data_IF_500028013744
#
_entry.id   IF_500028013744
#
_cell.length_a   1.000
_cell.length_b   1.000
_cell.length_c   1.000
_cell.angle_alpha   90.00
_cell.angle_beta   90.00
_cell.angle_gamma   90.00
#
_symmetry.space_group_name_H-M   'P 1'
#
loop_
_entity.id
_entity.type
_entity.pdbx_description
1 polymer ?
#
# COMPACT_ATOMS: atom_id res chain seq x y z
N UNK A 1 4.85 1.59 16.12
CA UNK A 1 3.70 0.67 15.46
C UNK A 1 3.05 0.26 16.64
N UNK A 2 1.51 -0.10 16.35
CA UNK A 2 0.65 -0.46 16.67
C UNK A 2 -0.60 -0.45 16.46
N UNK A 3 -1.42 -1.21 16.80
CA UNK A 3 -2.89 -1.50 16.49
C UNK A 3 -3.42 0.31 16.21
N UNK A 4 -3.20 0.99 16.67
CA UNK A 4 -3.01 2.71 16.62
C UNK A 4 -2.81 3.29 15.28
N UNK A 5 -1.52 2.50 15.01
CA UNK A 5 -0.60 3.26 13.67
C UNK A 5 -0.60 2.61 12.45
N UNK A 6 -0.90 1.18 12.31
CA UNK A 6 -1.31 0.21 11.03
C UNK A 6 -3.00 0.03 10.70
N UNK A 7 -3.27 0.42 9.85
CA UNK A 7 -4.27 -0.09 9.04
C UNK A 7 -4.69 -1.46 8.19
N UNK A 8 -5.95 -1.87 8.60
CA UNK A 8 -6.30 -2.91 7.87
C UNK A 8 -6.93 -3.24 6.17
N UNK A 9 -6.21 -3.06 5.19
CA UNK A 9 -7.38 -2.91 3.80
C UNK A 9 -8.28 -3.58 3.63
N UNK A 10 -9.40 -2.99 3.85
CA UNK A 10 -11.30 -3.54 3.62
C UNK A 10 -11.05 -4.68 2.10
N UNK A 11 -10.18 -4.55 1.18
CA UNK A 11 -10.06 -5.36 0.18
C UNK A 11 -9.66 -6.80 0.82
N UNK A 12 -8.94 -7.50 1.88
CA UNK A 12 -8.21 -8.51 2.60
C UNK A 12 -9.30 -9.55 2.76
N UNK A 13 -10.54 -9.04 3.05
CA UNK A 13 -11.99 -9.58 3.73
C UNK A 13 -13.11 -9.59 2.61
N UNK A 14 -14.12 -10.41 2.38
CA UNK A 14 -14.77 -10.67 1.52
C UNK A 14 -16.29 -9.95 2.40
N UNK A 15 -17.27 -9.79 1.63
CA UNK A 15 -18.89 -9.43 2.36
C UNK A 15 -19.12 -7.84 2.16
N UNK A 16 -20.27 -7.33 2.66
CA UNK A 16 -20.97 -5.77 2.51
C UNK A 16 -19.49 -5.33 3.83
N UNK A 17 -19.75 -3.73 2.95
CA UNK A 17 -18.23 -2.87 3.53
C UNK A 17 -18.52 -2.46 5.04
N UNK A 18 -19.80 -2.36 5.85
CA UNK A 18 -19.98 -2.31 7.00
C UNK A 18 -19.87 -3.57 7.93
N UNK A 19 -20.09 -4.72 7.26
CA UNK A 19 -19.52 -6.02 8.29
C UNK A 19 -18.09 -6.36 7.77
N UNK A 20 -16.84 -5.68 6.81
CA UNK A 20 -15.92 -5.96 7.05
C UNK A 20 -15.35 -4.85 8.02
N UNK A 21 -15.92 -3.51 7.92
CA UNK A 21 -15.38 -2.20 8.87
C UNK A 21 -15.79 -2.37 10.41
N UNK A 22 -16.95 -3.13 10.86
CA UNK A 22 -17.25 -3.93 11.99
C UNK A 22 -15.83 -4.99 12.19
N UNK A 23 -15.54 -5.81 11.59
CA UNK A 23 -14.74 -7.42 11.38
C UNK A 23 -13.26 -6.29 12.09
N UNK A 24 -12.71 -5.04 11.52
CA UNK A 24 -11.58 -4.55 11.58
C UNK A 24 -11.54 -3.91 13.09
N UNK A 25 -12.50 -3.04 13.25
CA UNK A 25 -13.60 -2.79 14.98
C UNK A 25 -12.87 -3.92 16.05
N UNK A 26 -13.93 -4.57 15.64
CA UNK A 26 -13.45 -5.85 16.51
C UNK A 26 -12.26 -6.57 16.62
N UNK A 27 -11.45 -7.14 15.69
CA UNK A 27 -10.09 -7.30 15.84
C UNK A 27 -9.53 -6.41 16.68
N UNK A 28 -9.83 -5.20 16.53
CA UNK A 28 -8.92 -3.86 17.56
C UNK A 28 -8.43 -2.83 16.35
N UNK A 29 -8.36 -3.10 15.08
CA UNK A 29 -7.79 -1.54 14.11
C UNK A 29 -8.79 -0.62 14.27
N UNK A 30 -7.96 0.21 14.39
CA UNK A 30 -8.71 1.64 14.51
C UNK A 30 -8.55 2.47 13.00
N UNK A 31 -7.43 2.23 12.32
CA UNK A 31 -7.35 2.47 10.47
C UNK A 31 -7.71 1.61 9.85
N UNK A 32 -8.49 2.17 8.07
CA UNK A 32 -8.41 1.51 7.44
C UNK A 32 -7.87 1.67 5.89
N UNK A 33 -7.60 1.21 4.94
CA UNK A 33 -7.43 1.65 3.66
C UNK A 33 -8.49 1.21 2.90
N UNK A 34 -9.61 1.85 2.54
CA UNK A 34 -10.67 1.78 1.74
C UNK A 34 -10.68 1.44 -0.04
N UNK A 35 -11.37 0.94 -0.91
CA UNK A 35 -11.02 1.39 -1.46
C UNK A 35 -12.47 2.15 -2.10
N UNK A 36 -12.18 2.82 -3.57
CA UNK A 36 -13.33 3.32 -4.15
C UNK A 36 -13.99 2.79 -4.71
N UNK A 37 -13.97 1.21 -4.64
CA UNK A 37 -14.86 0.53 -5.57
C UNK A 37 -16.26 -0.06 -4.59
N UNK A 38 -15.73 -0.24 -3.27
CA UNK A 38 -16.21 -0.48 -1.86
C UNK A 38 -17.35 0.62 -1.69
N UNK A 39 -17.32 2.06 -2.08
CA UNK A 39 -18.20 3.04 -1.92
C UNK A 39 -19.30 3.14 -2.61
N UNK A 40 -18.45 3.20 -4.27
CA UNK A 40 -19.69 3.06 -5.35
C UNK A 40 -20.62 1.89 -5.55
N UNK A 41 -19.86 0.85 -4.85
CA UNK A 41 -21.09 -0.45 -5.19
C UNK A 41 -21.77 -0.58 -3.61
N UNK A 42 -21.57 0.12 -2.50
CA UNK A 42 -22.22 0.27 -1.78
C UNK A 42 -24.40 0.28 -2.61
N UNK A 43 -24.66 -0.83 -1.82
CA UNK A 43 -26.04 -0.91 -2.29
C UNK A 43 -26.88 0.08 -1.77
N UNK A 44 -27.09 0.66 -0.95
CA UNK A 44 -27.75 2.05 -0.65
C UNK A 44 -26.97 3.89 -1.22
N UNK A 45 -26.12 3.40 -2.28
CA UNK A 45 -25.25 4.84 -2.83
C UNK A 45 -24.14 5.10 -1.86
N UNK A 46 -23.70 6.15 -2.71
CA UNK A 46 -22.14 6.32 -1.82
C UNK A 46 -22.59 7.42 -0.70
N UNK A 47 -23.68 8.34 -0.59
CA UNK A 47 -23.98 9.11 0.34
C UNK A 47 -24.30 8.22 1.89
N UNK A 48 -24.61 6.75 1.52
CA UNK A 48 -25.05 6.25 2.81
C UNK A 48 -23.17 5.49 2.75
N UNK A 49 -22.39 4.97 1.32
CA UNK A 49 -21.31 4.60 2.07
C UNK A 49 -20.21 4.90 3.06
N UNK A 50 -20.10 6.47 2.49
CA UNK A 50 -19.88 7.58 3.49
C UNK A 50 -20.01 8.12 4.64
N UNK A 51 -21.19 8.08 5.17
CA UNK A 51 -21.85 7.44 6.13
C UNK A 51 -21.65 6.53 7.21
N UNK A 52 -21.40 5.58 6.59
CA UNK A 52 -21.27 4.14 7.00
C UNK A 52 -19.93 4.58 7.65
N UNK A 53 -18.68 4.76 6.93
CA UNK A 53 -17.28 5.34 6.77
C UNK A 53 -17.28 5.90 8.18
N UNK A 54 -17.57 6.86 8.06
CA UNK A 54 -17.70 7.89 8.92
C UNK A 54 -18.28 8.14 10.57
N UNK A 55 -19.42 6.62 10.09
CA UNK A 55 -19.58 6.60 11.87
C UNK A 55 -19.34 4.96 12.09
N UNK A 56 -18.43 4.46 11.36
CA UNK A 56 -17.85 3.26 11.88
C UNK A 56 -16.70 3.24 13.29
N UNK A 57 -16.31 4.47 13.16
CA UNK A 57 -15.65 4.33 14.22
C UNK A 57 -13.88 4.71 13.94
N UNK A 58 -13.84 3.57 12.58
CA UNK A 58 -12.10 3.64 11.91
C UNK A 58 -11.90 5.08 11.72
N UNK A 59 -10.74 5.56 11.67
CA UNK A 59 -9.74 6.37 10.45
C UNK A 59 -9.81 5.74 9.50
N UNK A 60 -10.01 6.17 8.29
CA UNK A 60 -9.79 5.97 7.19
C UNK A 60 -7.64 6.33 6.54
N UNK A 61 -7.09 5.90 6.40
CA UNK A 61 -5.62 6.09 6.29
C UNK A 61 -5.31 6.51 4.82
N UNK A 62 -6.13 5.86 3.95
CA UNK A 62 -5.86 5.83 2.07
C UNK A 62 -7.07 5.85 1.84
N UNK A 63 -7.31 5.78 0.66
CA UNK A 63 -7.79 5.61 -0.33
C UNK A 63 -7.24 4.77 -1.90
N UNK A 64 -7.89 3.92 -2.27
CA UNK A 64 -7.01 3.26 -3.29
C UNK A 64 -8.19 2.47 -4.25
N UNK A 65 -7.64 2.93 -5.70
CA UNK A 65 -6.25 2.81 -6.01
C UNK A 65 -6.71 4.29 -7.67
N UNK A 66 -6.41 5.25 -7.39
CA UNK A 66 -6.39 5.26 -8.74
C UNK A 66 -5.18 4.46 -9.73
N UNK A 67 -6.04 4.24 -11.12
CA UNK A 67 -4.64 3.39 -11.84
C UNK A 67 -4.66 4.12 -13.53
N UNK A 68 -3.69 3.84 -14.19
CA UNK A 68 -3.01 4.09 -15.03
C UNK A 68 -3.57 5.62 -15.35
N UNK A 69 -3.09 6.49 -15.09
CA UNK A 69 -3.35 8.03 -14.77
C UNK A 69 -2.02 8.61 -15.92
N UNK A 70 -0.60 8.55 -15.42
CA UNK A 70 0.58 9.21 -15.85
C UNK A 70 0.82 8.44 -17.29
N UNK A 71 1.49 9.46 -18.27
CA UNK A 71 2.40 9.20 -19.60
C UNK A 71 1.32 9.01 -20.25
N UNK A 72 -0.06 9.24 -20.32
CA UNK A 72 -0.89 9.23 -21.23
C UNK A 72 -0.95 10.17 -22.04
N UNK A 73 -1.85 10.20 -23.50
CA UNK A 73 -2.08 11.75 -24.24
C UNK A 73 -3.48 11.53 -24.79
N UNK A 74 -3.79 13.05 -25.01
CA UNK A 74 -4.82 13.72 -25.22
C UNK A 74 -6.44 13.02 -24.84
N UNK A 75 -7.11 12.97 -24.89
CA UNK A 75 -8.71 12.49 -24.44
C UNK A 75 -8.35 11.36 -23.62
N UNK A 76 -7.39 10.99 -23.95
CA UNK A 76 -7.52 9.34 -22.51
C UNK A 76 -6.77 10.30 -21.33
N UNK A 77 -6.01 11.08 -21.46
CA UNK A 77 -5.57 11.64 -19.85
C UNK A 77 -6.60 12.68 -19.34
N UNK A 78 -7.09 13.31 -20.49
CA UNK A 78 -7.82 14.37 -20.03
C UNK A 78 -9.06 13.66 -19.24
N UNK A 79 -9.41 12.11 -19.65
CA UNK A 79 -10.69 11.65 -19.30
C UNK A 79 -9.97 11.01 -17.75
N UNK A 80 -8.85 10.69 -17.45
CA UNK A 80 -7.94 10.29 -16.25
C UNK A 80 -7.92 11.32 -15.21
N UNK A 81 -8.03 12.29 -16.01
CA UNK A 81 -7.89 13.66 -14.82
C UNK A 81 -9.14 14.18 -14.06
N UNK A 82 -10.68 14.11 -15.19
CA UNK A 82 -11.36 13.80 -14.31
C UNK A 82 -11.37 12.65 -13.37
N UNK A 83 -11.43 11.35 -13.65
CA UNK A 83 -11.31 10.08 -12.78
C UNK A 83 -10.90 10.69 -11.67
N UNK A 84 -9.70 10.78 -11.37
CA UNK A 84 -9.02 11.45 -10.63
C UNK A 84 -9.52 12.44 -9.58
N UNK A 85 -10.13 13.71 -10.07
CA UNK A 85 -10.56 14.86 -9.56
C UNK A 85 -12.04 14.03 -8.53
N UNK A 86 -12.54 13.05 -9.25
CA UNK A 86 -13.55 12.33 -8.81
C UNK A 86 -13.31 11.71 -7.48
N UNK A 87 -12.07 10.54 -7.74
CA UNK A 87 -11.48 9.82 -6.46
C UNK A 87 -11.44 10.86 -5.33
N UNK A 88 -10.37 12.30 -5.60
CA UNK A 88 -9.85 12.93 -5.04
C UNK A 88 -11.24 13.71 -4.01
N UNK A 89 -12.56 13.26 -4.35
CA UNK A 89 -14.01 13.94 -4.18
C UNK A 89 -14.06 12.61 -3.02
N UNK A 90 -14.14 11.79 -3.46
CA UNK A 90 -14.55 10.61 -2.64
C UNK A 90 -12.86 10.27 -1.13
N UNK A 91 -11.66 11.11 -1.47
CA UNK A 91 -10.63 10.92 -0.38
C UNK A 91 -11.40 12.19 0.48
N UNK A 92 -11.79 13.28 -0.15
CA UNK A 92 -12.19 13.87 0.97
C UNK A 92 -13.77 13.83 1.79
N UNK A 93 -14.30 13.00 1.01
CA UNK A 93 -16.01 12.40 1.48
C UNK A 93 -15.65 11.81 2.96
N UNK A 94 -14.47 10.89 2.83
CA UNK A 94 -14.65 9.24 3.78
C UNK A 94 -13.54 10.15 4.80
N UNK A 95 -12.61 11.25 4.42
CA UNK A 95 -11.48 11.95 5.41
C UNK A 95 -10.53 11.09 5.11
N UNK A 96 -10.04 11.01 3.83
CA UNK A 96 -9.23 10.06 3.84
C UNK A 96 -7.90 10.80 3.43
N UNK A 97 -6.65 10.99 3.89
CA UNK A 97 -5.57 12.39 3.72
C UNK A 97 -4.63 11.75 2.73
N UNK A 98 -4.64 10.50 2.33
CA UNK A 98 -4.14 10.40 1.15
C UNK A 98 -4.60 9.40 -0.05
N UNK A 99 -4.37 9.39 -1.29
CA UNK A 99 -5.18 8.23 -2.04
C UNK A 99 -3.72 7.99 -2.53
N UNK A 100 -3.76 6.73 -2.95
CA UNK A 100 -3.05 5.51 -3.59
C UNK A 100 -3.12 5.53 -5.09
N UNK A 101 -2.17 5.72 -5.81
CA UNK A 101 -1.54 6.00 -7.54
C UNK A 101 -1.05 4.56 -7.40
N UNK A 102 -0.99 3.89 -8.94
CA UNK A 102 -0.40 2.91 -9.16
C UNK A 102 0.05 3.27 -10.00
N UNK A 103 1.20 2.73 -10.71
CA UNK A 103 2.17 3.17 -11.90
C UNK A 103 1.45 2.66 -13.14
N UNK A 104 1.04 3.12 -14.22
CA UNK A 104 0.38 2.75 -15.69
C UNK A 104 1.16 1.60 -15.83
N UNK A 105 0.09 0.51 -16.34
CA UNK A 105 0.54 -0.58 -17.14
C UNK A 105 -0.46 -1.12 -18.14
N UNK A 106 -1.11 0.09 -18.95
CA UNK A 106 -1.83 0.13 -20.05
C UNK A 106 -0.38 0.66 -21.70
N UNK A 107 -1.06 0.13 -22.35
CA UNK A 107 -0.15 0.11 -23.59
C UNK A 107 -0.17 1.72 -24.13
N UNK A 108 -0.94 2.45 -23.81
CA UNK A 108 -0.75 3.73 -24.50
C UNK A 108 -0.04 4.54 -23.38
N UNK A 109 0.73 4.09 -22.24
CA UNK A 109 1.44 5.13 -20.97
C UNK A 109 2.72 4.88 -22.09
N UNK A 110 3.12 6.19 -22.17
CA UNK A 110 4.43 6.76 -22.58
C UNK A 110 5.83 6.79 -21.65
N UNK A 111 6.74 6.35 -22.21
CA UNK A 111 7.75 6.32 -21.10
C UNK A 111 8.84 7.87 -20.65
N UNK A 112 8.23 8.66 -21.51
CA UNK A 112 8.95 9.73 -20.96
C UNK A 112 8.90 10.54 -19.97
N UNK A 113 10.08 10.67 -19.89
CA UNK A 113 10.52 10.96 -17.79
C UNK A 113 9.81 12.06 -17.67
N UNK A 114 9.88 13.48 -18.54
CA UNK A 114 9.33 14.77 -18.29
C UNK A 114 7.68 15.04 -18.52
N UNK A 115 7.51 14.04 -19.17
CA UNK A 115 6.14 14.08 -19.90
C UNK A 115 5.14 13.40 -18.47
N UNK A 116 5.76 12.12 -18.03
CA UNK A 116 5.40 11.44 -16.44
C UNK A 116 5.46 12.44 -15.26
N UNK A 117 6.50 12.92 -15.10
CA UNK A 117 6.72 13.79 -13.69
C UNK A 117 5.93 15.12 -13.95
N UNK A 118 5.15 15.67 -15.13
CA UNK A 118 4.10 16.99 -15.49
C UNK A 118 2.94 16.04 -14.81
N UNK A 119 2.17 15.19 -15.21
CA UNK A 119 1.06 14.49 -15.11
C UNK A 119 0.88 13.96 -13.38
N UNK A 120 2.45 13.68 -13.10
CA UNK A 120 2.35 13.60 -11.66
C UNK A 120 2.10 14.88 -10.50
N UNK A 121 2.84 15.54 -11.17
CA UNK A 121 2.81 17.58 -10.54
C UNK A 121 1.54 17.82 -11.26
N UNK A 122 0.87 17.04 -11.94
CA UNK A 122 -0.70 17.77 -11.91
C UNK A 122 -1.84 17.46 -11.56
N UNK A 123 -1.08 16.09 -11.15
CA UNK A 123 -2.30 15.14 -9.72
C UNK A 123 -2.20 15.89 -8.58
N UNK A 124 -0.78 15.88 -8.38
CA UNK A 124 -0.59 16.21 -6.76
C UNK A 124 -1.08 17.71 -6.42
N UNK A 125 -1.21 18.37 -7.51
CA UNK A 125 -1.13 20.51 -7.95
C UNK A 125 -3.53 20.30 -7.31
N UNK A 126 -3.94 19.02 -8.04
CA UNK A 126 -4.77 19.00 -8.21
C UNK A 126 -5.47 18.78 -6.44
N UNK A 127 -4.91 17.91 -5.67
CA UNK A 127 -4.88 17.54 -4.49
C UNK A 127 -4.89 18.20 -3.44
N UNK A 128 -4.15 19.35 -3.78
CA UNK A 128 -3.66 20.65 -2.90
C UNK A 128 -5.08 21.15 -1.86
N UNK A 129 -5.89 21.52 -2.91
CA UNK A 129 -7.02 22.34 -2.28
C UNK A 129 -8.11 21.36 -1.05
N UNK A 130 -7.62 20.11 -1.38
CA UNK A 130 -8.13 18.97 -0.39
C UNK A 130 -7.82 18.48 0.66
N UNK A 131 -6.79 19.07 0.64
CA UNK A 131 -6.07 18.59 1.94
C UNK A 131 -5.44 17.02 1.46
N UNK A 132 -4.97 16.51 0.44
CA UNK A 132 -4.83 15.53 0.15
C UNK A 132 -3.25 14.84 -0.56
N UNK A 133 -2.66 14.37 0.16
CA UNK A 133 -0.91 13.78 -0.70
C UNK A 133 -1.86 12.78 -1.47
N UNK A 134 -0.71 12.26 -2.14
CA UNK A 134 -0.50 11.40 -2.92
C UNK A 134 0.64 10.28 -3.24
N UNK A 135 0.19 8.84 -2.62
CA UNK A 135 1.39 8.12 -2.51
C UNK A 135 1.11 7.31 -3.94
N UNK A 136 2.43 7.40 -4.80
CA UNK A 136 2.59 6.84 -5.88
C UNK A 136 3.50 5.28 -5.41
N UNK A 137 2.77 4.11 -6.17
CA UNK A 137 3.24 2.66 -5.90
C UNK A 137 3.92 2.63 -7.16
N UNK A 138 5.25 1.81 -7.50
CA UNK A 138 5.28 0.79 -8.49
C UNK A 138 4.20 -0.13 -8.88
N UNK A 139 4.14 -0.83 -9.82
CA UNK A 139 3.64 -1.69 -10.91
C UNK A 139 4.32 -2.33 -11.43
N UNK A 140 4.51 -3.91 -10.85
CA UNK A 140 4.88 -4.83 -11.47
C UNK A 140 4.59 -4.79 -13.12
N UNK A 141 5.19 -5.01 -14.63
CA UNK A 141 4.83 -4.73 -15.52
C UNK A 141 4.11 -3.73 -16.07
N UNK A 142 4.45 -2.37 -15.37
CA UNK A 142 4.69 -1.36 -15.72
C UNK A 142 5.73 -0.94 -16.78
N UNK A 143 5.70 0.02 -17.69
CA UNK A 143 6.76 0.65 -18.83
C UNK A 143 7.15 1.84 -17.81
N UNK A 144 6.45 2.47 -16.92
CA UNK A 144 6.92 3.44 -16.45
C UNK A 144 7.49 3.35 -15.22
N UNK A 145 6.84 2.88 -14.33
CA UNK A 145 7.40 2.56 -12.77
C UNK A 145 7.20 1.00 -12.73
N UNK A 146 8.26 0.09 -13.08
CA UNK A 146 7.88 -1.26 -12.55
C UNK A 146 8.63 -1.44 -11.10
N UNK A 147 9.45 -0.93 -10.84
CA UNK A 147 10.02 -0.67 -9.31
C UNK A 147 10.18 -0.05 -8.55
N UNK A 148 10.47 -0.05 -7.44
CA UNK A 148 10.77 1.03 -6.36
C UNK A 148 11.77 2.45 -6.82
N UNK A 149 12.69 1.82 -7.38
CA UNK A 149 13.43 3.23 -7.79
C UNK A 149 13.05 3.88 -9.41
N UNK A 150 12.36 3.11 -10.22
CA UNK A 150 11.97 4.07 -11.07
C UNK A 150 10.57 4.92 -10.49
N UNK A 151 10.05 4.07 -9.83
CA UNK A 151 8.85 4.98 -8.78
C UNK A 151 9.58 6.64 -7.83
N UNK A 152 10.55 6.22 -7.73
CA UNK A 152 10.90 7.12 -7.10
C UNK A 152 11.73 8.30 -7.65
N UNK A 153 12.30 7.70 -8.95
CA UNK A 153 12.57 8.86 -9.92
C UNK A 153 11.05 9.80 -10.73
N UNK A 154 10.43 9.20 -10.76
CA UNK A 154 9.05 9.72 -11.03
C UNK A 154 8.61 10.67 -10.08
N UNK A 155 8.90 10.27 -8.80
CA UNK A 155 8.14 11.57 -7.61
C UNK A 155 9.34 12.47 -7.44
N UNK A 156 10.43 12.12 -7.60
CA UNK A 156 11.75 13.01 -7.37
C UNK A 156 11.27 14.25 -9.09
N UNK A 157 11.08 13.77 -9.78
CA UNK A 157 10.78 14.26 -11.21
C UNK A 157 10.06 15.47 -11.27
N UNK A 158 8.91 14.98 -10.47
CA UNK A 158 7.36 15.17 -10.65
C UNK A 158 7.76 16.73 -9.16
N UNK A 159 8.08 16.73 -8.22
CA UNK A 159 9.25 17.78 -7.08
C UNK A 159 7.66 18.61 -6.23
N UNK A 160 6.88 17.68 -5.93
CA UNK A 160 5.59 18.21 -4.89
C UNK A 160 5.46 17.83 -3.62
N UNK A 161 5.56 18.35 -2.63
CA UNK A 161 5.67 18.01 -1.47
C UNK A 161 4.67 17.15 -1.20
N UNK A 162 3.27 17.50 -1.82
CA UNK A 162 2.28 16.44 -1.52
C UNK A 162 2.69 15.00 -2.47
N UNK A 163 3.21 14.64 -3.20
CA UNK A 163 3.70 13.56 -3.48
C UNK A 163 4.75 12.82 -3.02
N UNK A 164 4.35 11.59 -2.78
CA UNK A 164 5.53 10.77 -2.14
C UNK A 164 5.34 9.23 -2.67
N UNK A 165 5.81 8.64 -2.60
CA UNK A 165 5.91 7.19 -2.24
C UNK A 165 4.64 6.01 -1.69
N UNK A 166 4.50 5.10 -2.28
CA UNK A 166 4.25 4.16 -1.69
C UNK A 166 4.68 2.55 -1.87
N UNK A 167 4.70 1.37 -0.71
CA UNK A 167 5.34 0.30 -1.39
C UNK A 167 4.83 -1.10 -0.71
N UNK A 168 4.65 -1.46 -1.67
CA UNK A 168 3.71 -3.03 -1.65
C UNK A 168 4.76 -4.05 -1.32
N UNK A 169 5.16 -4.33 0.34
CA UNK A 169 6.36 -5.82 -0.07
C UNK A 169 5.85 -6.71 -0.49
N UNK A 170 4.57 -7.06 -1.28
CA UNK A 170 4.31 -7.96 -2.28
C UNK A 170 5.68 -7.97 -3.27
N UNK A 171 5.14 -6.74 -4.14
CA UNK A 171 6.17 -6.36 -5.28
C UNK A 171 7.21 -6.53 -4.84
N UNK A 172 7.20 -5.66 -4.10
CA UNK A 172 9.19 -5.72 -3.87
C UNK A 172 9.92 -7.00 -3.70
N UNK A 173 9.12 -7.73 -2.73
CA UNK A 173 9.86 -8.99 -2.63
C UNK A 173 9.69 -9.94 -3.26
N UNK A 174 8.99 -10.17 -4.64
CA UNK A 174 8.84 -10.62 -5.49
C UNK A 174 9.46 -10.53 -6.83
N UNK A 175 9.50 -9.02 -7.09
CA UNK A 175 9.64 -8.69 -8.29
C UNK A 175 11.26 -7.46 -8.36
N UNK A 176 11.27 -6.80 -7.18
CA UNK A 176 11.89 -5.51 -7.29
C UNK A 176 13.06 -5.03 -6.85
N UNK A 177 14.17 -6.52 -6.55
CA UNK A 177 15.28 -6.77 -5.83
C UNK A 177 15.39 -6.69 -4.46
N UNK A 178 14.36 -6.52 -3.84
CA UNK A 178 14.07 -6.83 -2.12
C UNK A 178 14.49 -5.27 -1.89
N UNK A 179 15.12 -5.67 -0.93
CA UNK A 179 15.95 -4.10 0.66
C UNK A 179 16.56 -3.18 -0.34
N UNK A 180 17.56 -3.48 -1.18
CA UNK A 180 18.57 -3.02 -1.99
C UNK A 180 17.88 -1.94 -2.46
N UNK A 181 16.43 -1.72 -3.12
CA UNK A 181 15.75 -1.24 -3.93
C UNK A 181 15.28 0.60 -2.67
N UNK A 182 15.80 0.17 -1.63
CA UNK A 182 15.39 1.01 -0.63
C UNK A 182 16.59 1.61 0.42
N UNK A 183 17.77 1.52 -0.53
CA UNK A 183 19.34 2.07 -0.16
C UNK A 183 19.16 3.84 -0.53
N UNK A 184 18.27 3.99 -1.48
CA UNK A 184 18.19 5.32 -2.06
C UNK A 184 16.75 5.86 -1.28
N UNK A 185 16.32 5.52 -0.70
CA UNK A 185 14.86 6.00 -0.51
C UNK A 185 14.89 6.96 0.44
N UNK A 186 14.53 7.88 0.60
CA UNK A 186 14.30 8.98 1.70
C UNK A 186 12.76 8.87 2.52
N UNK A 187 13.42 8.84 3.49
CA UNK A 187 12.08 8.82 4.65
C UNK A 187 11.06 10.18 4.51
N UNK A 188 11.01 11.23 3.98
CA UNK A 188 10.31 12.08 4.06
C UNK A 188 8.99 12.03 2.59
N UNK A 189 9.75 11.24 2.01
CA UNK A 189 9.40 10.61 0.51
C UNK A 189 8.36 9.16 0.65
N UNK A 190 8.73 8.82 1.51
CA UNK A 190 7.92 7.54 1.58
C UNK A 190 6.17 7.91 2.95
N UNK A 191 5.25 8.04 1.80
CA UNK A 191 4.03 7.94 2.21
C UNK A 191 3.17 6.64 3.07
N UNK A 192 3.37 5.48 2.22
CA UNK A 192 2.52 4.59 2.87
C UNK A 192 3.46 3.21 2.57
N UNK A 193 3.29 2.13 2.91
CA UNK A 193 4.22 0.87 3.35
C UNK A 193 2.78 0.25 3.54
N UNK A 194 2.42 -0.92 2.54
CA UNK A 194 1.47 -2.00 2.40
C UNK A 194 2.42 -3.16 2.49
N UNK A 195 2.20 -3.70 3.98
CA UNK A 195 2.82 -4.69 4.12
C UNK A 195 1.83 -6.39 4.05
N UNK A 196 2.50 -7.36 3.39
CA UNK A 196 1.87 -8.45 3.22
C UNK A 196 3.08 -9.35 2.81
N UNK A 197 3.11 -10.67 3.35
CA UNK A 197 3.85 -11.58 2.95
C UNK A 197 3.39 -12.09 2.13
N UNK A 198 4.33 -13.47 1.30
CA UNK A 198 3.59 -14.21 -0.16
C UNK A 198 4.49 -15.70 -0.02
N UNK A 199 3.68 -16.57 -0.61
CA UNK A 199 3.73 -18.01 -0.40
C UNK A 199 4.32 -18.48 -1.91
N UNK A 200 5.34 -18.52 -2.12
CA UNK A 200 5.44 -19.21 -3.86
C UNK A 200 4.44 -20.25 -4.30
N UNK A 201 3.78 -20.33 -5.31
CA UNK A 201 3.26 -21.19 -5.83
C UNK A 201 4.31 -21.70 -7.47
N UNK A 202 3.58 -23.06 -7.55
CA UNK A 202 4.56 -23.85 -8.93
C UNK A 202 3.67 -22.89 -9.45
N UNK A 203 4.52 -22.58 -10.81
CA UNK A 203 3.53 -22.60 -12.12
C UNK A 203 2.88 -23.80 -12.85
N UNK A 204 1.79 -23.38 -12.65
CA UNK A 204 1.24 -24.55 -13.21
C UNK A 204 -0.39 -24.65 -13.89
N UNK A 205 -0.15 -24.96 -15.22
CA UNK A 205 -1.49 -24.78 -15.94
C UNK A 205 -3.01 -24.44 -15.75
N UNK A 206 -3.26 -23.03 -15.29
CA UNK A 206 -4.72 -22.91 -15.08
C UNK A 206 -4.55 -21.07 -15.94
N UNK A 207 -5.12 -21.67 -17.09
CA UNK A 207 -5.44 -20.85 -17.90
C UNK A 207 -6.88 -20.29 -17.81
N UNK A 208 -7.56 -19.38 -17.20
CA UNK A 208 -8.58 -19.28 -17.10
C UNK A 208 -8.79 -17.30 -17.20
N UNK A 209 -9.80 -17.44 -18.14
CA UNK A 209 -9.92 -15.76 -18.59
C UNK A 209 -10.33 -14.50 -17.31
N UNK A 210 -11.08 -14.55 -16.78
CA UNK A 210 -11.75 -13.93 -15.17
C UNK A 210 -11.34 -13.75 -13.85
N UNK A 211 -10.36 -13.17 -13.57
CA UNK A 211 -10.01 -12.41 -12.42
C UNK A 211 -8.84 -11.66 -12.74
N UNK A 212 -8.52 -10.17 -12.09
CA UNK A 212 -7.67 -9.34 -12.52
C UNK A 212 -6.26 -9.89 -10.92
N UNK A 213 -6.16 -10.74 -10.71
CA UNK A 213 -5.11 -11.18 -9.87
C UNK A 213 -4.55 -12.40 -10.96
N UNK A 214 -4.31 -12.96 -12.13
CA UNK A 214 -3.92 -14.04 -12.32
C UNK A 214 -2.39 -14.12 -13.21
N UNK A 215 -1.53 -13.71 -13.13
CA UNK A 215 -0.40 -12.90 -13.32
C UNK A 215 0.51 -13.48 -12.38
N UNK A 216 0.97 -14.01 -10.92
CA UNK A 216 1.75 -14.19 -9.98
C UNK A 216 1.96 -15.76 -9.25
N UNK A 217 3.28 -15.97 -9.36
CA UNK A 217 3.90 -17.47 -9.20
C UNK A 217 3.58 -17.16 -7.69
N UNK A 218 2.51 -16.42 -7.43
CA UNK A 218 2.37 -16.36 -5.51
C UNK A 218 1.03 -16.09 -5.04
N UNK A 219 0.94 -16.49 -3.71
CA UNK A 219 -0.44 -16.00 -2.88
C UNK A 219 0.00 -15.22 -2.25
N UNK A 220 -0.56 -13.67 -2.00
CA UNK A 220 -0.33 -12.63 -1.01
C UNK A 220 -0.97 -13.48 0.67
N UNK A 221 0.04 -13.46 1.59
CA UNK A 221 -0.64 -13.66 2.77
C UNK A 221 -0.59 -12.39 4.35
N UNK A 222 -1.36 -12.81 5.03
CA UNK A 222 -0.81 -11.90 6.08
C UNK A 222 1.06 -12.02 6.28
N UNK A 223 1.50 -10.70 6.66
CA UNK A 223 3.28 -10.94 7.77
C UNK A 223 3.24 -12.36 8.66
N UNK A 224 4.35 -13.36 8.44
CA UNK A 224 4.29 -14.36 8.67
C UNK A 224 3.75 -15.76 8.43
N UNK A 225 2.81 -15.64 7.62
CA UNK A 225 2.44 -16.97 7.14
C UNK A 225 3.01 -17.46 5.75
N UNK A 226 4.12 -16.16 5.35
CA UNK A 226 4.77 -16.49 4.23
C UNK A 226 6.17 -16.89 4.79
N UNK A 227 7.03 -16.53 3.36
CA UNK A 227 8.14 -17.04 3.56
C UNK A 227 9.26 -15.80 3.58
N UNK A 228 8.62 -14.33 3.54
CA UNK A 228 9.19 -12.98 3.60
C UNK A 228 9.59 -12.58 4.61
N UNK A 229 9.05 -13.23 6.14
CA UNK A 229 9.47 -13.01 7.77
C UNK A 229 10.41 -11.92 7.79
N UNK A 230 11.68 -12.39 7.53
CA UNK A 230 12.95 -11.41 7.87
C UNK A 230 13.52 -10.42 7.30
N UNK A 231 13.00 -10.75 5.95
CA UNK A 231 12.88 -9.48 5.08
C UNK A 231 12.25 -8.19 5.80
N UNK A 232 10.83 -9.16 5.50
CA UNK A 232 10.04 -7.76 6.45
C UNK A 232 9.98 -7.20 7.67
N UNK A 233 10.54 -7.78 8.48
CA UNK A 233 11.49 -7.00 9.37
C UNK A 233 12.16 -6.05 9.52
N UNK A 234 13.12 -6.97 8.43
CA UNK A 234 14.16 -5.87 8.68
C UNK A 234 13.53 -4.57 7.09
N UNK A 235 13.32 -4.45 6.61
CA UNK A 235 12.23 -3.52 5.94
C UNK A 235 11.70 -2.79 6.97
N UNK A 236 10.96 -2.72 7.87
CA UNK A 236 10.58 -2.07 9.01
C UNK A 236 11.48 -1.75 10.07
N UNK A 237 12.64 -2.10 10.21
CA UNK A 237 13.86 -1.97 11.44
C UNK A 237 14.65 -0.66 10.08
N UNK A 238 14.93 -1.13 8.99
CA UNK A 238 15.66 0.24 8.25
C UNK A 238 14.59 1.35 7.86
N UNK A 239 13.22 1.26 7.43
CA UNK A 239 12.22 2.23 7.78
C UNK A 239 11.92 3.28 9.18
N UNK A 240 12.42 2.74 10.25
CA UNK A 240 12.72 3.66 11.43
C UNK A 240 13.78 3.93 11.49
N UNK A 241 14.58 3.48 11.29
CA UNK A 241 16.20 4.11 11.34
C UNK A 241 16.58 5.27 10.25
N UNK A 242 15.53 5.18 9.27
CA UNK A 242 15.67 6.71 8.45
C UNK A 242 14.34 7.56 8.74
N UNK A 243 14.01 7.28 9.82
CA UNK A 243 12.60 8.11 10.47
C UNK A 243 11.48 8.52 9.44
N UNK A 244 11.09 7.30 9.02
CA UNK A 244 9.65 7.05 8.52
C UNK A 244 8.22 6.99 10.13
N UNK A 245 7.44 7.89 9.07
CA UNK A 245 6.49 8.64 10.09
C UNK A 245 4.95 8.01 9.01
N UNK A 246 5.62 7.39 8.13
CA UNK A 246 4.33 7.25 6.89
C UNK A 246 3.11 6.49 7.53
N UNK A 247 1.93 5.97 7.05
CA UNK A 247 1.53 5.01 7.30
C UNK A 247 2.21 3.46 7.35
N UNK A 248 1.65 2.29 7.58
CA UNK A 248 1.48 1.20 7.69
C UNK A 248 -0.04 0.74 7.30
N UNK A 249 0.16 -0.64 6.52
CA UNK A 249 -1.22 -1.04 6.17
C UNK A 249 -1.15 -2.58 5.63
N UNK A 250 -1.71 -3.22 6.51
CA UNK A 250 -1.97 -5.17 6.00
C UNK A 250 -2.20 -4.84 4.86
N UNK A 251 -1.84 -5.75 3.88
CA UNK A 251 -2.27 -5.86 2.52
C UNK A 251 -2.26 -7.32 2.09
N UNK A 252 -2.91 -7.83 2.53
CA UNK A 252 -3.43 -9.42 1.77
C UNK A 252 -5.03 -9.71 1.59
N UNK A 253 -4.85 -9.11 0.92
CA UNK A 253 -6.04 -9.58 -0.76
C UNK A 253 -5.73 -10.76 -1.55
N UNK A 254 -6.47 -11.83 -1.63
CA UNK A 254 -6.24 -13.08 -2.19
C UNK A 254 -7.88 -13.75 -2.19
N UNK A 255 -8.00 -14.55 -2.88
CA UNK A 255 -9.06 -15.80 -3.18
C UNK A 255 -9.22 -16.68 -2.47
N UNK A 256 -8.30 -16.89 -1.51
CA UNK A 256 -9.09 -17.79 -0.13
C UNK A 256 -9.68 -16.99 1.24
N UNK A 257 -9.02 -15.63 1.50
CA UNK A 257 -10.03 -14.64 2.13
C UNK A 257 -11.28 -14.40 1.19
N UNK A 258 -11.17 -14.27 0.23
CA UNK A 258 -12.60 -13.52 -0.25
C UNK A 258 -13.80 -15.20 0.19
N UNK A 259 -13.33 -16.08 0.28
CA UNK A 259 -14.32 -17.10 0.81
C UNK A 259 -14.62 -17.28 1.58
N UNK A 260 -13.86 -16.57 2.88
CA UNK A 260 -14.03 -17.03 4.05
C UNK A 260 -14.91 -15.34 4.83
N UNK A 261 -15.20 -15.60 6.42
CA UNK A 261 -16.27 -14.40 6.78
C UNK A 261 -15.26 -13.62 6.93
N UNK A 262 -15.72 -12.27 7.71
CA UNK A 262 -14.78 -11.08 7.23
C UNK A 262 -14.09 -11.31 8.33
N UNK A 263 -14.75 -11.51 10.03
CA UNK A 263 -14.72 -11.77 11.15
C UNK A 263 -13.05 -12.74 11.56
N UNK A 264 -13.31 -13.86 10.74
CA UNK A 264 -12.09 -14.81 10.73
C UNK A 264 -10.79 -14.33 10.20
N UNK A 265 -11.13 -13.83 8.83
CA UNK A 265 -9.72 -12.92 8.22
C UNK A 265 -9.60 -11.61 9.50
N UNK A 266 -9.91 -11.31 9.61
CA UNK A 266 -9.83 -9.87 10.57
C UNK A 266 -9.17 -10.37 11.93
N UNK A 267 -9.20 -12.02 12.60
CA UNK A 267 -8.66 -12.04 13.57
C UNK A 267 -7.31 -12.65 12.82
N UNK A 268 -7.15 -12.84 11.61
CA UNK A 268 -5.62 -13.42 10.94
C UNK A 268 -5.21 -12.13 11.12
N UNK A 269 -5.54 -11.23 10.88
CA UNK A 269 -5.25 -9.96 10.76
C UNK A 269 -4.16 -9.47 11.88
N UNK A 270 -5.02 -9.41 12.90
CA UNK A 270 -4.33 -9.09 14.13
C UNK A 270 -3.33 -10.39 15.00
N UNK A 271 -3.73 -11.39 14.56
CA UNK A 271 -2.79 -12.59 15.01
C UNK A 271 -1.46 -11.91 14.30
N UNK A 272 -1.32 -11.49 12.75
CA UNK A 272 -0.24 -11.21 12.04
C UNK A 272 0.58 -9.44 12.92
N UNK A 273 -0.45 -9.14 12.86
CA UNK A 273 -0.15 -7.44 13.65
C UNK A 273 0.31 -8.22 15.18
N UNK A 274 0.29 -9.05 15.95
CA UNK A 274 1.08 -9.40 16.91
C UNK A 274 2.08 -9.92 17.22
N UNK A 275 2.09 -10.70 16.30
CA UNK A 275 3.41 -11.37 15.31
C UNK A 275 4.13 -10.45 15.31
N UNK A 276 4.07 -9.58 14.59
CA UNK A 276 5.44 -8.39 14.00
C UNK A 276 5.61 -7.52 15.08
N UNK A 277 4.68 -7.44 16.23
CA UNK A 277 5.02 -6.34 16.90
C UNK A 277 5.42 -7.37 18.24
N UNK A 278 5.44 -8.53 18.83
CA UNK A 278 6.21 -9.44 18.82
C UNK A 278 8.04 -9.59 18.56
N UNK A 279 8.03 -10.06 16.89
CA UNK A 279 9.50 -9.80 16.47
C UNK A 279 9.89 -8.47 16.85
N UNK A 280 9.29 -7.07 16.20
CA UNK A 280 10.04 -6.24 16.34
C UNK A 280 10.60 -5.84 18.22
N UNK A 281 9.77 -6.17 18.98
CA UNK A 281 10.08 -5.74 20.63
C UNK A 281 11.85 -6.70 20.57
N UNK A 282 11.66 -7.99 20.17
CA UNK A 282 13.11 -8.71 20.35
C UNK A 282 13.97 -7.84 19.73
N UNK A 283 14.16 -7.50 18.60
CA UNK A 283 15.08 -6.70 17.30
C UNK A 283 16.18 -5.32 18.39
N UNK A 284 14.58 -4.50 18.64
CA UNK A 284 14.84 -3.19 19.22
C UNK A 284 15.72 -3.04 20.45
N UNK A 285 16.32 -4.49 21.15
CA UNK A 285 17.31 -4.88 22.21
C UNK A 285 18.24 -4.17 21.53
N UNK A 286 19.57 -3.21 22.40
CA UNK A 286 20.79 -3.28 21.87
C UNK A 286 21.51 -4.43 21.94
N UNK A 287 21.88 -5.02 20.91
CA UNK A 287 22.79 -5.68 20.78
C UNK A 287 23.74 -5.62 21.52
N UNK A 288 23.71 -6.46 22.74
CA UNK A 288 25.00 -6.74 23.52
C UNK A 288 26.30 -5.94 23.35
N UNK A 289 26.70 -5.24 23.33
CA UNK A 289 28.63 -4.86 22.88
C UNK A 289 29.47 -5.85 23.57
N UNK A 290 29.46 -6.86 22.89
CA UNK A 290 30.74 -7.78 23.06
C UNK A 290 31.82 -6.53 23.74
N UNK A 291 32.22 -6.82 24.52
CA UNK A 291 33.51 -6.02 25.58
C UNK A 291 34.53 -6.45 24.13
N UNK A 292 35.19 -4.88 23.56
CA UNK A 292 36.42 -5.44 22.62
C UNK A 292 37.52 -6.16 23.56
N UNK A 293 37.96 -7.18 22.97
CA UNK A 293 39.59 -7.65 23.52
C UNK A 293 40.75 -6.62 23.95
N UNK A 294 40.61 -6.15 25.30
CA UNK A 294 41.63 -5.27 25.78
C UNK A 294 42.92 -6.05 25.08
N UNK A 295 43.74 -4.98 24.43
CA UNK A 295 44.96 -4.98 23.97
C UNK A 295 45.85 -5.54 24.75
N UNK A 296 46.75 -6.16 24.73
CA UNK A 296 47.45 -6.62 25.39
C UNK A 296 48.65 -5.25 26.20
N UNK A 297 48.83 -5.21 27.31
CA UNK A 297 49.53 -4.54 27.85
C UNK A 297 51.21 -5.10 27.26
N UNK A 298 52.44 -3.87 27.25
CA UNK A 298 53.44 -4.24 26.89
C UNK A 298 53.89 -4.97 28.27
#
# INVERSE_FOLDING_TARGET
>A
MDFDSVALDTSAMAGPLEVRLGAAMASGFRQVVVSAADLVSHPRGVDEAVALVRHSGVRVQALRQLQDYEGLSGPLHQYKVNIAKGLLNLCRAVGAPLLLVTASTVAEAGEDAEHVARDLAKLATLAVPKGIDIAYQAQPGSRVAADVVSAEACVNAADRANLGMAIDTGHLFTGDGGLDALDRCYADRLFLVGLSDTIAMRAGDAASPAAGERTRDYVRVFPGDGSSAEALLELIRRLRLIGFHGGFCLNAANADHAQLPAAFVAEQARDSLHWLLARLRHIDLPRRRTPRPSLPKD
#
